data_IF_011671397953
#
_entry.id   IF_011671397953
#
_cell.length_a   1.000
_cell.length_b   1.000
_cell.length_c   1.000
_cell.angle_alpha   90.00
_cell.angle_beta   90.00
_cell.angle_gamma   90.00
#
_symmetry.space_group_name_H-M   'P 1'
#
loop_
_entity.id
_entity.type
_entity.pdbx_description
1 polymer ?
2 non-polymer ?
3 water ?
#
# COMPACT_ATOMS: atom_id res chain seq x y z
N UNK A 1 -20.45 8.58 9.08
CA UNK A 1 -20.66 9.29 7.79
C UNK A 1 -19.90 8.55 6.70
N UNK A 2 -19.49 9.24 5.61
CA UNK A 2 -18.70 8.61 4.57
C UNK A 2 -17.28 8.43 5.12
N UNK A 3 -16.64 7.33 4.76
CA UNK A 3 -15.20 7.12 5.05
C UNK A 3 -14.45 8.33 4.49
N UNK A 4 -13.36 8.68 5.16
CA UNK A 4 -12.48 9.76 4.77
C UNK A 4 -11.25 9.18 4.05
N UNK A 5 -10.83 9.86 3.00
CA UNK A 5 -9.74 9.38 2.10
C UNK A 5 -8.89 10.55 1.64
N UNK A 6 -7.63 10.28 1.39
CA UNK A 6 -6.69 11.26 0.81
C UNK A 6 -6.04 10.70 -0.43
N UNK A 7 -5.89 11.49 -1.46
CA UNK A 7 -5.11 11.15 -2.63
C UNK A 7 -3.64 11.32 -2.32
N UNK A 8 -2.84 10.35 -2.71
CA UNK A 8 -1.40 10.39 -2.46
C UNK A 8 -0.62 9.47 -3.37
N UNK A 9 0.66 9.68 -3.42
CA UNK A 9 1.65 8.74 -3.98
C UNK A 9 2.50 8.23 -2.82
N UNK A 10 3.18 7.12 -3.11
CA UNK A 10 4.17 6.53 -2.19
C UNK A 10 5.50 6.40 -2.91
N UNK A 11 6.59 6.58 -2.20
CA UNK A 11 7.90 6.13 -2.71
C UNK A 11 8.62 5.38 -1.61
N UNK A 12 9.42 4.42 -1.97
CA UNK A 12 10.23 3.67 -0.99
C UNK A 12 11.41 4.55 -0.53
N UNK A 13 12.16 4.04 0.43
CA UNK A 13 13.21 4.86 1.08
C UNK A 13 14.42 5.01 0.15
N UNK A 14 14.45 4.34 -0.99
CA UNK A 14 15.37 4.65 -2.10
C UNK A 14 14.75 5.54 -3.12
N UNK A 15 13.65 6.17 -2.80
CA UNK A 15 12.92 7.11 -3.64
C UNK A 15 12.50 6.43 -4.94
N UNK A 16 12.21 5.15 -4.88
CA UNK A 16 11.57 4.46 -6.03
C UNK A 16 10.08 4.70 -6.03
N UNK A 17 9.52 5.11 -7.13
CA UNK A 17 8.09 5.30 -7.39
C UNK A 17 7.45 3.95 -7.75
N UNK A 18 6.12 3.92 -7.55
CA UNK A 18 5.30 2.70 -7.82
C UNK A 18 4.49 2.91 -9.09
N UNK A 19 4.56 1.94 -9.95
CA UNK A 19 3.84 1.93 -11.26
C UNK A 19 3.10 0.60 -11.40
N UNK A 20 2.11 0.58 -12.30
CA UNK A 20 1.49 -0.69 -12.71
C UNK A 20 2.43 -1.61 -13.46
N UNK A 21 2.23 -2.88 -13.22
CA UNK A 21 2.96 -4.01 -13.85
C UNK A 21 1.91 -5.01 -14.34
N UNK A 22 1.30 -4.70 -15.47
CA UNK A 22 0.05 -5.39 -15.85
C UNK A 22 -1.09 -4.97 -14.94
N UNK A 23 -2.23 -5.68 -14.99
CA UNK A 23 -3.44 -5.22 -14.32
C UNK A 23 -3.52 -5.42 -12.81
N UNK A 24 -2.74 -6.34 -12.26
CA UNK A 24 -2.93 -6.74 -10.84
C UNK A 24 -1.62 -6.79 -10.00
N UNK A 25 -0.66 -6.05 -10.45
CA UNK A 25 0.64 -5.97 -9.74
C UNK A 25 1.15 -4.55 -9.89
N UNK A 26 1.98 -4.17 -8.92
CA UNK A 26 2.78 -2.94 -8.93
C UNK A 26 4.26 -3.33 -8.99
N UNK A 27 5.04 -2.40 -9.55
CA UNK A 27 6.50 -2.53 -9.52
C UNK A 27 7.09 -1.18 -9.09
N UNK A 28 8.36 -1.21 -8.67
CA UNK A 28 9.01 -0.01 -8.12
C UNK A 28 10.24 0.30 -8.97
N UNK A 29 10.32 1.54 -9.35
CA UNK A 29 11.49 1.98 -10.10
C UNK A 29 11.77 3.44 -9.85
N UNK A 30 13.00 3.82 -10.17
CA UNK A 30 13.43 5.21 -10.11
C UNK A 30 12.83 6.00 -11.26
N UNK A 31 12.07 7.01 -10.99
CA UNK A 31 11.39 7.87 -11.98
C UNK A 31 11.70 9.29 -11.60
N UNK A 32 11.89 10.12 -12.61
CA UNK A 32 12.05 11.56 -12.42
C UNK A 32 11.62 12.25 -13.71
N UNK A 33 11.16 13.47 -13.59
CA UNK A 33 10.77 14.24 -14.80
C UNK A 33 9.49 13.70 -15.41
N UNK A 34 9.37 13.75 -16.73
CA UNK A 34 8.06 13.45 -17.39
C UNK A 34 7.62 12.03 -17.01
N UNK A 35 8.55 11.08 -16.91
CA UNK A 35 8.24 9.64 -16.70
C UNK A 35 7.55 9.49 -15.33
N UNK A 36 7.54 10.51 -14.46
CA UNK A 36 6.88 10.34 -13.13
C UNK A 36 5.36 10.27 -13.29
N UNK A 37 4.84 10.70 -14.41
CA UNK A 37 3.38 10.64 -14.62
C UNK A 37 2.92 9.18 -14.62
N UNK A 38 3.80 8.22 -14.79
CA UNK A 38 3.43 6.79 -14.82
C UNK A 38 3.07 6.33 -13.40
N UNK A 39 3.52 7.04 -12.38
CA UNK A 39 3.30 6.52 -11.02
C UNK A 39 1.82 6.40 -10.67
N UNK A 40 1.52 5.47 -9.79
CA UNK A 40 0.12 5.24 -9.42
C UNK A 40 -0.23 6.26 -8.33
N UNK A 41 -1.44 6.75 -8.39
CA UNK A 41 -2.05 7.57 -7.34
C UNK A 41 -3.02 6.71 -6.54
N UNK A 42 -2.84 6.73 -5.26
CA UNK A 42 -3.68 6.04 -4.29
C UNK A 42 -4.74 6.94 -3.75
N UNK A 43 -5.86 6.36 -3.36
CA UNK A 43 -6.78 6.92 -2.38
C UNK A 43 -6.54 6.14 -1.12
N UNK A 44 -5.96 6.76 -0.11
CA UNK A 44 -5.72 6.16 1.21
C UNK A 44 -6.94 6.43 2.04
N UNK A 45 -7.70 5.42 2.40
CA UNK A 45 -8.91 5.53 3.23
C UNK A 45 -8.55 5.22 4.67
N UNK A 46 -9.18 5.93 5.61
CA UNK A 46 -8.92 5.75 7.03
C UNK A 46 -10.03 4.87 7.60
N UNK A 47 -9.76 3.64 7.93
CA UNK A 47 -10.76 2.57 8.08
C UNK A 47 -10.87 2.13 9.53
N UNK A 48 -11.84 1.29 9.80
CA UNK A 48 -12.03 0.69 11.13
C UNK A 48 -10.88 -0.26 11.41
N UNK A 49 -10.41 -0.21 12.66
CA UNK A 49 -9.44 -1.17 13.18
C UNK A 49 -8.75 -0.64 14.43
N UNK A 50 -8.01 -1.49 15.10
CA UNK A 50 -7.15 -1.05 16.23
C UNK A 50 -6.19 0.06 15.79
N UNK A 51 -6.06 1.13 16.60
CA UNK A 51 -5.38 2.38 16.23
C UNK A 51 -4.65 2.90 17.46
N UNK A 52 -3.46 3.44 17.26
CA UNK A 52 -2.70 4.22 18.29
C UNK A 52 -2.10 5.47 17.65
N UNK A 53 -1.34 6.24 18.41
CA UNK A 53 -0.90 7.58 17.92
C UNK A 53 -0.17 7.42 16.59
N UNK A 54 0.68 6.42 16.47
CA UNK A 54 1.61 6.33 15.31
C UNK A 54 1.26 5.10 14.45
N UNK A 55 0.18 4.38 14.76
CA UNK A 55 -0.28 3.17 14.02
C UNK A 55 -1.74 3.34 13.60
N UNK A 56 -1.98 3.58 12.31
CA UNK A 56 -3.30 4.05 11.79
C UNK A 56 -3.79 3.04 10.75
N UNK A 57 -4.98 2.45 10.91
CA UNK A 57 -5.44 1.46 9.92
C UNK A 57 -5.95 2.18 8.70
N UNK A 58 -5.45 1.74 7.54
CA UNK A 58 -5.83 2.34 6.25
C UNK A 58 -6.14 1.23 5.24
N UNK A 59 -6.83 1.61 4.19
CA UNK A 59 -6.91 0.84 2.93
C UNK A 59 -6.24 1.64 1.84
N UNK A 60 -5.67 0.94 0.88
CA UNK A 60 -4.96 1.56 -0.25
C UNK A 60 -5.65 1.14 -1.52
N UNK A 61 -6.52 1.99 -2.05
CA UNK A 61 -7.15 1.83 -3.35
C UNK A 61 -6.46 2.63 -4.40
N UNK A 62 -6.53 2.24 -5.64
CA UNK A 62 -6.06 3.09 -6.75
C UNK A 62 -7.08 4.20 -6.94
N UNK A 63 -6.63 5.43 -7.15
CA UNK A 63 -7.56 6.58 -7.22
C UNK A 63 -8.59 6.38 -8.36
N UNK A 64 -9.87 6.45 -7.97
CA UNK A 64 -11.07 6.33 -8.87
C UNK A 64 -10.99 5.04 -9.69
N UNK A 65 -10.47 3.98 -9.06
CA UNK A 65 -10.49 2.62 -9.64
C UNK A 65 -11.01 1.71 -8.57
N UNK A 66 -11.74 0.68 -8.93
CA UNK A 66 -12.26 -0.29 -7.95
C UNK A 66 -11.23 -1.40 -7.84
N UNK A 67 -10.07 -1.01 -7.34
CA UNK A 67 -8.90 -1.89 -7.18
C UNK A 67 -8.23 -1.51 -5.87
N UNK A 68 -7.99 -2.50 -5.04
CA UNK A 68 -7.39 -2.29 -3.72
C UNK A 68 -6.24 -3.25 -3.51
N UNK A 69 -5.21 -2.79 -2.82
CA UNK A 69 -4.18 -3.74 -2.33
C UNK A 69 -4.83 -4.63 -1.28
N UNK A 70 -4.39 -5.88 -1.27
CA UNK A 70 -5.08 -6.96 -0.55
C UNK A 70 -4.06 -8.03 -0.16
N UNK A 71 -4.13 -8.50 1.10
CA UNK A 71 -3.22 -9.56 1.62
C UNK A 71 -4.01 -10.84 1.77
N UNK A 72 -3.56 -11.84 1.04
CA UNK A 72 -4.25 -13.16 1.08
C UNK A 72 -3.18 -14.23 1.03
N UNK A 73 -3.58 -15.41 1.52
CA UNK A 73 -2.72 -16.58 1.28
C UNK A 73 -2.81 -17.01 -0.17
N UNK A 74 -1.68 -17.22 -0.81
CA UNK A 74 -1.57 -17.80 -2.17
C UNK A 74 -0.51 -18.88 -2.09
N UNK A 75 -0.85 -20.09 -2.53
CA UNK A 75 0.06 -21.27 -2.40
C UNK A 75 0.59 -21.25 -0.96
N UNK A 76 -0.31 -21.03 -0.03
CA UNK A 76 -0.08 -21.12 1.44
C UNK A 76 0.88 -20.05 1.94
N UNK A 77 1.09 -18.97 1.20
CA UNK A 77 2.00 -17.91 1.69
C UNK A 77 1.22 -16.59 1.72
N UNK A 78 1.45 -15.71 2.70
CA UNK A 78 0.88 -14.36 2.66
C UNK A 78 1.44 -13.63 1.43
N UNK A 79 0.56 -13.07 0.62
CA UNK A 79 0.97 -12.35 -0.58
C UNK A 79 0.15 -11.06 -0.67
N UNK A 80 0.74 -10.17 -1.42
CA UNK A 80 0.12 -8.89 -1.81
C UNK A 80 -0.48 -9.08 -3.19
N UNK A 81 -1.71 -8.65 -3.35
CA UNK A 81 -2.41 -8.65 -4.65
C UNK A 81 -3.16 -7.33 -4.81
N UNK A 82 -3.47 -6.97 -6.04
CA UNK A 82 -4.47 -5.93 -6.34
C UNK A 82 -5.74 -6.70 -6.56
N UNK A 83 -6.84 -6.33 -5.97
CA UNK A 83 -8.11 -7.03 -6.00
C UNK A 83 -9.19 -6.09 -6.49
N UNK A 84 -9.99 -6.55 -7.43
CA UNK A 84 -11.18 -5.83 -7.94
C UNK A 84 -12.29 -5.95 -6.92
N UNK A 85 -13.09 -4.90 -6.76
CA UNK A 85 -14.28 -4.86 -5.88
C UNK A 85 -15.47 -4.26 -6.62
N UNK A 86 -16.62 -4.38 -6.00
CA UNK A 86 -17.85 -3.78 -6.56
C UNK A 86 -17.78 -2.29 -6.35
N UNK A 87 -17.75 -1.46 -7.39
CA UNK A 87 -17.57 -0.03 -7.22
C UNK A 87 -18.77 0.65 -6.55
N UNK A 88 -19.91 -0.01 -6.46
CA UNK A 88 -21.05 0.59 -5.71
C UNK A 88 -20.75 0.63 -4.21
N UNK A 89 -19.91 -0.26 -3.71
CA UNK A 89 -19.84 -0.55 -2.27
C UNK A 89 -18.54 -0.02 -1.65
N UNK A 90 -17.63 0.53 -2.44
CA UNK A 90 -16.27 0.89 -1.94
C UNK A 90 -15.99 2.33 -2.30
N UNK A 91 -15.14 3.05 -1.51
CA UNK A 91 -14.60 2.55 -0.28
C UNK A 91 -15.68 2.58 0.79
N UNK A 92 -15.37 1.92 1.85
CA UNK A 92 -16.30 1.94 3.00
C UNK A 92 -15.44 2.01 4.25
N UNK A 93 -16.06 2.38 5.36
CA UNK A 93 -15.30 2.53 6.62
C UNK A 93 -14.92 1.15 7.15
N UNK A 94 -15.78 0.16 7.07
CA UNK A 94 -15.51 -1.20 7.57
C UNK A 94 -14.98 -2.06 6.41
N UNK A 95 -13.73 -1.79 6.04
CA UNK A 95 -13.09 -2.62 4.98
C UNK A 95 -12.78 -4.00 5.56
N UNK A 96 -12.91 -5.01 4.73
CA UNK A 96 -12.55 -6.38 5.09
C UNK A 96 -11.07 -6.46 5.46
N UNK A 97 -10.68 -7.39 6.32
CA UNK A 97 -9.36 -7.33 6.97
C UNK A 97 -8.26 -7.51 5.93
N UNK A 98 -8.48 -8.26 4.86
CA UNK A 98 -7.44 -8.43 3.82
C UNK A 98 -7.01 -7.09 3.20
N UNK A 99 -7.85 -6.08 3.26
CA UNK A 99 -7.55 -4.77 2.64
C UNK A 99 -6.91 -3.82 3.65
N UNK A 100 -6.81 -4.18 4.92
CA UNK A 100 -6.35 -3.24 5.93
C UNK A 100 -4.85 -3.36 6.16
N UNK A 101 -4.21 -2.21 6.17
CA UNK A 101 -2.80 -2.07 6.54
C UNK A 101 -2.70 -1.14 7.74
N UNK A 102 -1.82 -1.47 8.65
CA UNK A 102 -1.45 -0.54 9.72
C UNK A 102 -0.34 0.36 9.21
N UNK A 103 -0.64 1.63 9.03
CA UNK A 103 0.35 2.64 8.62
C UNK A 103 1.08 3.09 9.86
N UNK A 104 2.33 2.76 9.94
CA UNK A 104 3.17 2.96 11.14
C UNK A 104 4.19 4.03 10.83
N UNK A 105 4.24 5.08 11.64
CA UNK A 105 5.22 6.18 11.46
C UNK A 105 6.38 5.89 12.42
N UNK A 106 7.59 5.63 11.91
CA UNK A 106 8.83 5.43 12.73
C UNK A 106 9.93 6.27 12.07
N UNK A 107 10.51 7.18 12.85
CA UNK A 107 11.63 8.08 12.45
C UNK A 107 11.37 8.63 11.05
N UNK A 108 10.25 9.31 10.88
CA UNK A 108 9.92 10.14 9.70
C UNK A 108 9.73 9.26 8.46
N UNK A 109 9.55 7.96 8.64
CA UNK A 109 9.22 7.05 7.53
C UNK A 109 7.94 6.31 7.88
N UNK A 110 7.31 5.75 6.88
CA UNK A 110 6.09 4.93 7.02
C UNK A 110 6.39 3.49 6.68
N UNK A 111 5.80 2.60 7.43
CA UNK A 111 5.68 1.19 7.08
C UNK A 111 4.21 0.87 6.96
N UNK A 112 3.89 -0.12 6.14
CA UNK A 112 2.50 -0.57 5.97
C UNK A 112 2.50 -2.05 6.32
N UNK A 113 2.07 -2.36 7.53
CA UNK A 113 1.97 -3.76 8.02
C UNK A 113 0.61 -4.32 7.62
N UNK A 114 0.56 -5.53 7.13
CA UNK A 114 -0.73 -6.20 6.97
C UNK A 114 -1.47 -6.32 8.30
N UNK A 115 -2.72 -5.89 8.40
CA UNK A 115 -3.53 -6.14 9.62
C UNK A 115 -3.81 -7.64 9.68
N UNK A 116 -4.01 -8.31 8.58
CA UNK A 116 -4.31 -9.78 8.55
C UNK A 116 -3.12 -10.59 8.99
N UNK A 117 -1.91 -10.22 8.59
CA UNK A 117 -0.70 -11.03 8.77
C UNK A 117 0.29 -10.19 9.56
N UNK A 118 0.30 -10.31 10.90
CA UNK A 118 1.21 -9.51 11.70
C UNK A 118 2.66 -9.69 11.29
N UNK A 119 3.39 -8.57 11.23
CA UNK A 119 4.81 -8.50 10.92
C UNK A 119 5.12 -8.84 9.46
N UNK A 120 4.11 -8.81 8.60
CA UNK A 120 4.27 -8.80 7.13
C UNK A 120 4.01 -7.38 6.63
N UNK A 121 4.88 -6.92 5.76
CA UNK A 121 4.92 -5.51 5.35
C UNK A 121 4.94 -5.36 3.86
N UNK A 122 4.29 -4.32 3.36
CA UNK A 122 4.51 -3.90 1.95
C UNK A 122 6.02 -3.63 1.77
N UNK A 123 6.59 -4.24 0.77
CA UNK A 123 8.04 -4.29 0.56
C UNK A 123 8.39 -4.04 -0.90
N UNK A 124 9.57 -3.48 -1.13
CA UNK A 124 10.16 -3.42 -2.47
C UNK A 124 11.54 -4.07 -2.42
N UNK A 125 12.01 -4.48 -3.59
CA UNK A 125 13.40 -4.94 -3.77
C UNK A 125 14.31 -3.75 -4.00
N UNK A 126 15.62 -3.97 -3.74
CA UNK A 126 16.61 -2.93 -4.11
C UNK A 126 16.79 -2.85 -5.63
N UNK A 127 16.61 -3.98 -6.32
CA UNK A 127 16.74 -4.02 -7.78
C UNK A 127 15.64 -3.19 -8.44
N UNK A 128 15.88 -2.65 -9.61
CA UNK A 128 14.96 -1.82 -10.38
C UNK A 128 13.88 -2.69 -11.02
N UNK A 129 12.65 -2.16 -11.11
CA UNK A 129 11.56 -2.71 -11.93
C UNK A 129 11.16 -4.10 -11.47
N UNK A 130 11.15 -4.34 -10.15
CA UNK A 130 10.69 -5.59 -9.57
C UNK A 130 9.35 -5.36 -8.86
N UNK A 131 8.58 -6.42 -8.63
CA UNK A 131 7.25 -6.29 -8.03
C UNK A 131 7.32 -5.70 -6.62
N UNK A 132 6.26 -4.99 -6.28
CA UNK A 132 5.94 -4.70 -4.87
C UNK A 132 5.33 -5.94 -4.26
N UNK A 133 5.71 -6.32 -3.06
CA UNK A 133 5.32 -7.62 -2.52
C UNK A 133 5.08 -7.52 -1.05
N UNK A 134 4.56 -8.57 -0.46
CA UNK A 134 4.44 -8.66 0.99
C UNK A 134 5.58 -9.48 1.56
N UNK A 135 6.34 -8.88 2.44
CA UNK A 135 7.56 -9.48 3.00
C UNK A 135 7.36 -9.73 4.44
N UNK A 136 7.91 -10.86 4.96
CA UNK A 136 7.59 -11.34 6.33
C UNK A 136 8.45 -10.72 7.40
N UNK A 137 9.08 -9.59 7.13
CA UNK A 137 9.93 -8.91 8.15
C UNK A 137 10.07 -7.44 7.78
N UNK A 138 10.39 -6.61 8.76
CA UNK A 138 10.83 -5.21 8.56
C UNK A 138 12.35 -5.17 8.73
N UNK A 139 13.01 -6.32 8.94
CA UNK A 139 14.47 -6.47 8.88
C UNK A 139 14.93 -6.79 7.47
N UNK A 140 16.20 -7.18 7.31
CA UNK A 140 16.75 -7.74 6.05
C UNK A 140 17.16 -6.68 5.04
N UNK A 141 17.34 -7.08 3.77
CA UNK A 141 17.89 -6.25 2.66
C UNK A 141 16.76 -5.66 1.79
N UNK A 142 15.54 -6.20 1.86
CA UNK A 142 14.40 -5.56 1.16
C UNK A 142 13.98 -4.29 1.89
N UNK A 143 13.23 -3.44 1.20
CA UNK A 143 12.86 -2.12 1.67
C UNK A 143 11.43 -2.20 2.20
N UNK A 144 11.22 -1.70 3.41
CA UNK A 144 9.89 -1.70 4.07
C UNK A 144 9.53 -0.30 4.50
N UNK A 145 10.29 0.71 4.17
CA UNK A 145 10.07 2.10 4.58
C UNK A 145 9.66 2.93 3.37
N UNK A 146 8.71 3.82 3.54
CA UNK A 146 8.15 4.67 2.49
C UNK A 146 7.97 6.07 2.98
N UNK A 147 7.82 7.00 2.04
CA UNK A 147 7.25 8.30 2.29
C UNK A 147 6.01 8.48 1.42
N UNK A 148 5.11 9.35 1.88
CA UNK A 148 3.86 9.67 1.16
C UNK A 148 3.99 11.09 0.64
N UNK A 149 3.46 11.32 -0.54
CA UNK A 149 3.32 12.68 -1.13
C UNK A 149 1.84 12.91 -1.27
N UNK A 150 1.36 14.04 -0.85
CA UNK A 150 -0.05 14.41 -1.01
C UNK A 150 -0.28 14.94 -2.42
N UNK A 151 -1.39 14.53 -2.98
CA UNK A 151 -1.85 14.89 -4.34
C UNK A 151 -3.14 15.71 -4.23
N UNK A 152 -3.31 16.69 -5.11
CA UNK A 152 -4.56 17.50 -5.16
C UNK A 152 -5.77 16.55 -5.31
X LIG B 1 -19.35 4.09 4.72
X LIG B 1 -20.31 3.93 3.66
X LIG B 1 -19.99 4.74 5.85
X LIG B 1 -18.89 2.82 5.12
X LIG B 1 -18.25 4.89 4.26
X LIG C 1 -15.90 -10.88 1.35
X LIG C 1 -15.55 -9.69 0.62
X LIG C 1 -17.18 -10.66 1.96
X LIG C 1 -15.95 -11.99 0.45
X LIG C 1 -14.92 -11.12 2.38
#
# INVERSE_FOLDING_TARGET
>A
APVRSLNCTLRDSQQKSLVMSGPYELKALHLQGQDMEQQVVFSMSFVQGEESNDKIPVALGLKEKNLYLSCVLKDDKPTLQLESVDPKNYPKKKMEKRFVFNKIEINNKLEFESAQFPNWYISTSQAENMPVFLGGTKGGQDITDFTMQFVSS
>B hetero
1 SO4 S O1 O2 O3 O4
>C hetero
1 SO4 S O1 O2 O3 O4
#
